data_IF_833709554637
#
_entry.id   IF_833709554637
#
_cell.length_a   1.000
_cell.length_b   1.000
_cell.length_c   1.000
_cell.angle_alpha   90.00
_cell.angle_beta   90.00
_cell.angle_gamma   90.00
#
_symmetry.space_group_name_H-M   'P 1'
#
loop_
_entity.id
_entity.type
_entity.pdbx_description
1 polymer ?
#
# COMPACT_ATOMS: atom_id res chain seq x y z
N UNK A 1 -17.45 -4.82 5.01
CA UNK A 1 -16.10 -3.58 6.10
C UNK A 1 -17.01 -2.25 6.28
N UNK A 2 -17.28 -1.94 7.43
CA UNK A 2 -17.77 -0.70 8.32
C UNK A 2 -16.80 0.49 7.76
N UNK A 3 -17.52 1.40 6.55
CA UNK A 3 -16.43 2.51 6.12
C UNK A 3 -15.71 3.20 6.85
N UNK A 4 -16.14 3.58 8.60
CA UNK A 4 -15.26 4.29 8.86
C UNK A 4 -13.58 3.69 9.59
N UNK A 5 -14.13 2.01 9.11
CA UNK A 5 -12.75 1.28 9.59
C UNK A 5 -11.44 1.48 8.27
N UNK A 6 -12.24 1.26 7.23
CA UNK A 6 -11.20 1.37 5.54
C UNK A 6 -10.66 2.72 6.25
N UNK A 7 -11.28 4.65 6.36
CA UNK A 7 -10.92 5.39 6.82
C UNK A 7 -9.89 5.69 7.59
N UNK A 8 -10.06 4.87 8.88
CA UNK A 8 -8.74 4.88 9.83
C UNK A 8 -7.75 4.12 9.54
N UNK A 9 -7.84 2.99 8.53
CA UNK A 9 -6.65 2.70 7.99
C UNK A 9 -6.02 3.15 6.82
N UNK A 10 -6.66 3.88 6.06
CA UNK A 10 -6.08 4.54 5.35
C UNK A 10 -5.25 5.98 5.60
N UNK A 11 -6.04 6.72 6.51
CA UNK A 11 -5.48 7.84 7.72
C UNK A 11 -4.18 7.58 8.46
N UNK A 12 -4.35 6.16 8.84
CA UNK A 12 -2.94 5.95 9.59
C UNK A 12 -2.23 4.78 8.37
N UNK A 13 -2.01 4.67 7.52
CA UNK A 13 -0.87 3.77 6.37
C UNK A 13 -0.52 4.98 5.53
N UNK A 14 -1.36 5.93 4.59
CA UNK A 14 -0.91 6.18 3.27
C UNK A 14 -1.24 7.97 3.50
N UNK A 15 -0.78 8.32 4.50
CA UNK A 15 -0.56 9.49 5.00
C UNK A 15 0.53 10.35 3.95
N UNK A 16 1.66 9.75 3.19
CA UNK A 16 2.52 10.36 2.10
C UNK A 16 2.34 10.06 1.19
N UNK A 17 3.58 10.78 0.13
CA UNK A 17 3.14 9.96 -1.20
C UNK A 17 3.70 8.99 -1.40
N UNK A 18 5.12 8.65 -0.93
CA UNK A 18 5.42 7.48 -0.74
C UNK A 18 4.72 5.87 -0.26
N UNK A 19 4.16 6.59 0.06
CA UNK A 19 3.37 5.00 1.03
C UNK A 19 2.49 4.91 0.16
N UNK A 20 1.50 5.81 -0.38
CA UNK A 20 0.57 5.66 -1.63
C UNK A 20 1.41 5.00 -3.03
N UNK A 21 2.33 5.15 -3.34
CA UNK A 21 2.99 5.15 -4.24
C UNK A 21 3.83 3.65 -4.20
N UNK A 22 4.29 3.16 -3.44
CA UNK A 22 4.38 1.88 -2.91
C UNK A 22 3.66 0.62 -2.91
N UNK A 23 2.66 1.17 -2.51
CA UNK A 23 1.21 0.02 -1.98
C UNK A 23 1.06 0.10 -3.41
N UNK A 24 0.48 1.39 -4.19
CA UNK A 24 0.15 0.83 -5.55
C UNK A 24 0.96 0.11 -6.40
N UNK A 25 2.17 0.04 -6.41
CA UNK A 25 2.94 -0.93 -7.32
C UNK A 25 2.81 -2.08 -6.58
N UNK A 26 2.36 -2.70 -5.20
CA UNK A 26 2.25 -3.75 -4.73
C UNK A 26 0.89 -4.58 -5.32
N UNK A 27 -0.03 -3.39 -5.53
CA UNK A 27 -1.45 -3.92 -5.63
C UNK A 27 -1.60 -3.79 -7.32
N UNK A 28 -1.09 -3.15 -8.28
CA UNK A 28 -1.06 -3.24 -9.71
C UNK A 28 -0.18 -4.48 -10.27
N UNK A 29 0.15 -5.65 -9.25
CA UNK A 29 0.83 -6.88 -9.69
C UNK A 29 0.52 -7.87 -8.75
N UNK A 30 0.27 -8.81 -9.19
CA UNK A 30 0.26 -10.55 -8.88
C UNK A 30 1.12 -10.53 -7.38
N UNK A 31 2.18 -10.13 -7.54
CA UNK A 31 3.24 -10.16 -6.87
C UNK A 31 4.43 -9.60 -6.94
N UNK A 32 5.28 -9.00 -6.18
CA UNK A 32 6.47 -8.48 -6.12
C UNK A 32 8.19 -8.80 -5.13
N UNK A 33 8.94 -8.49 -5.47
CA UNK A 33 10.12 -8.80 -4.58
C UNK A 33 10.47 -8.31 -4.32
N UNK A 34 11.42 -7.22 -3.18
CA UNK A 34 11.79 -6.30 -2.12
C UNK A 34 12.94 -5.80 -2.93
N UNK A 35 13.52 -6.70 -3.89
CA UNK A 35 14.34 -6.11 -5.03
C UNK A 35 13.91 -4.99 -6.15
N UNK A 36 12.72 -5.98 -6.88
CA UNK A 36 11.81 -4.67 -7.50
C UNK A 36 11.02 -3.93 -7.36
N UNK A 37 10.72 -3.58 -5.46
CA UNK A 37 10.75 -2.65 -5.24
C UNK A 37 11.26 -1.70 -5.13
N UNK A 38 12.81 -1.88 -4.86
CA UNK A 38 13.92 -1.37 -4.46
C UNK A 38 14.17 -0.20 -6.15
N UNK A 39 14.09 -1.09 -7.42
CA UNK A 39 14.80 -0.72 -8.23
C UNK A 39 13.72 0.15 -9.24
N UNK A 40 12.11 0.06 -8.58
CA UNK A 40 10.88 0.22 -9.27
C UNK A 40 10.93 2.13 -8.72
N UNK A 41 11.23 2.02 -7.31
CA UNK A 41 10.92 3.07 -6.29
C UNK A 41 12.30 4.21 -6.63
N UNK A 42 13.41 3.54 -6.70
CA UNK A 42 14.73 4.09 -6.21
C UNK A 42 15.12 4.51 -4.78
N UNK A 43 14.45 3.60 -3.99
CA UNK A 43 14.28 3.95 -2.17
C UNK A 43 15.18 3.00 -2.04
N UNK A 44 15.59 3.13 -0.66
CA UNK A 44 17.16 2.60 0.14
C UNK A 44 16.06 1.20 0.51
N UNK A 45 16.90 -0.03 0.88
CA UNK A 45 16.72 -1.37 1.70
C UNK A 45 15.22 -1.19 2.43
N UNK A 46 16.40 -0.15 3.46
CA UNK A 46 15.79 0.47 4.58
C UNK A 46 14.60 1.19 4.77
N UNK A 47 14.36 1.84 3.67
CA UNK A 47 12.79 2.56 3.61
C UNK A 47 11.98 1.26 2.70
N UNK A 48 11.82 1.03 2.13
CA UNK A 48 11.46 -0.80 1.63
C UNK A 48 11.12 -1.34 2.73
N UNK A 49 11.90 -2.01 3.61
CA UNK A 49 11.34 -2.44 4.83
C UNK A 49 10.64 -2.23 6.08
N UNK A 50 10.60 -0.50 6.01
CA UNK A 50 10.01 -0.16 7.03
C UNK A 50 8.67 -0.02 6.38
N UNK A 51 8.44 0.40 5.19
CA UNK A 51 6.95 0.22 4.76
C UNK A 51 6.70 -1.12 4.31
N UNK A 52 6.83 -2.41 4.06
CA UNK A 52 6.55 -3.46 4.70
C UNK A 52 6.14 -3.88 5.37
N UNK A 53 6.87 -3.78 6.47
CA UNK A 53 6.55 -3.78 7.73
C UNK A 53 5.20 -3.23 8.45
N UNK A 54 5.16 -1.80 7.85
CA UNK A 54 3.97 -0.99 8.23
C UNK A 54 2.74 -1.83 7.95
N UNK A 55 2.16 -1.99 6.49
CA UNK A 55 1.68 -2.53 5.49
C UNK A 55 1.19 -4.13 5.95
N UNK A 56 2.58 -5.00 6.48
CA UNK A 56 1.84 -6.25 6.98
C UNK A 56 1.30 -6.20 8.21
N UNK A 57 1.92 -5.33 9.49
CA UNK A 57 1.61 -4.79 10.53
C UNK A 57 -0.27 -5.01 10.56
N UNK A 58 -0.44 -3.94 9.57
CA UNK A 58 -2.06 -3.35 8.99
C UNK A 58 -2.47 -4.03 8.64
N UNK A 59 -2.42 -5.83 8.10
CA UNK A 59 -3.02 -6.75 7.66
C UNK A 59 -3.07 -6.54 5.82
N UNK A 60 -2.46 -5.58 5.32
CA UNK A 60 -2.49 -4.99 3.64
C UNK A 60 -1.77 -5.62 2.74
N UNK A 61 -0.87 -6.36 3.13
CA UNK A 61 -0.03 -7.55 2.42
C UNK A 61 0.55 -8.57 3.21
N UNK A 62 0.49 -9.91 2.36
CA UNK A 62 1.50 -10.48 2.58
C UNK A 62 3.11 -10.47 2.44
N UNK A 63 3.71 -11.26 3.16
CA UNK A 63 5.13 -11.03 3.15
C UNK A 63 5.76 -12.64 3.10
N UNK A 64 5.47 -13.77 2.31
CA UNK A 64 5.90 -14.64 2.28
C UNK A 64 7.84 -14.65 1.62
N UNK A 65 8.89 -15.50 1.84
CA UNK A 65 9.46 -16.04 1.88
C UNK A 65 10.23 -15.37 -0.07
N UNK A 66 10.95 -14.25 -0.01
CA UNK A 66 10.75 -13.63 -0.97
C UNK A 66 10.30 -12.84 -1.99
N UNK A 67 8.47 -12.98 -1.73
CA UNK A 67 7.66 -12.06 -2.37
C UNK A 67 6.53 -11.70 -1.21
N UNK A 68 6.08 -10.60 -2.29
CA UNK A 68 4.98 -9.50 -1.35
C UNK A 68 3.99 -9.37 -2.37
N UNK A 69 2.87 -9.56 -1.57
CA UNK A 69 1.82 -9.41 -2.47
C UNK A 69 0.41 -8.73 -1.56
N UNK A 70 -0.68 -8.13 -2.36
CA UNK A 70 -2.01 -7.41 -1.62
C UNK A 70 -2.59 -9.06 -0.69
N UNK A 71 -3.08 -8.88 0.30
CA UNK A 71 -4.25 -9.17 0.69
C UNK A 71 -5.44 -8.95 0.42
N UNK A 72 -6.39 -9.86 1.12
CA UNK A 72 -7.73 -9.27 0.59
C UNK A 72 -8.53 -8.16 1.13
N UNK A 73 -7.45 -7.71 2.28
CA UNK A 73 -7.97 -6.61 2.57
C UNK A 73 -7.49 -5.15 2.60
N UNK A 74 -6.32 -5.65 1.76
CA UNK A 74 -5.14 -4.96 0.95
C UNK A 74 -6.16 -4.31 -0.48
N UNK A 75 -6.49 -5.55 -1.11
CA UNK A 75 -7.52 -5.32 -2.54
C UNK A 75 -8.68 -4.49 -1.95
N UNK A 76 -9.15 -4.66 -1.59
CA UNK A 76 -10.75 -3.66 -0.73
C UNK A 76 -10.53 -2.00 -0.39
N UNK A 77 -9.13 -2.12 0.24
CA UNK A 77 -8.79 -0.60 0.72
C UNK A 77 -8.11 -0.27 -0.83
N UNK A 78 -7.34 -1.03 -1.67
CA UNK A 78 -6.84 -0.30 -3.47
C UNK A 78 -8.24 0.20 -4.20
N UNK A 79 -9.30 -1.02 -3.85
CA UNK A 79 -10.25 -0.31 -4.93
C UNK A 79 -11.07 0.80 -4.20
N UNK A 80 -11.00 1.22 -3.13
CA UNK A 80 -11.40 1.87 -2.44
C UNK A 80 -10.18 3.51 -2.12
N UNK A 81 -9.11 3.46 -2.64
CA UNK A 81 -8.43 4.50 -2.60
C UNK A 81 -9.07 5.38 -3.81
N UNK A 82 -9.41 5.14 -5.06
CA UNK A 82 -9.98 5.81 -6.28
C UNK A 82 -11.28 6.57 -5.73
N UNK A 83 -12.18 5.63 -4.58
CA UNK A 83 -12.85 7.04 -4.33
C UNK A 83 -12.62 7.83 -2.91
N UNK A 84 -11.19 7.77 -2.16
CA UNK A 84 -10.95 8.32 -0.92
C UNK A 84 -10.25 9.71 -1.86
N UNK A 85 -9.68 9.50 -2.92
CA UNK A 85 -8.66 10.55 -3.32
C UNK A 85 -9.92 11.42 -4.77
N UNK A 86 -10.27 11.22 -5.47
CA UNK A 86 -11.26 11.81 -6.17
C UNK A 86 -12.10 12.77 -4.94
N UNK A 87 -12.30 12.35 -3.60
CA UNK A 87 -13.07 13.05 -2.83
C UNK A 87 -11.99 13.90 -2.16
N UNK A 88 -10.41 14.10 -1.89
CA UNK A 88 -9.94 14.50 -1.31
C UNK A 88 -8.94 15.73 -2.30
N UNK A 89 -8.66 14.90 -3.48
CA UNK A 89 -8.53 15.71 -4.75
C UNK A 89 -9.83 16.11 -5.60
N UNK A 90 -10.02 17.27 -4.91
CA UNK A 90 -10.80 18.26 -5.63
C UNK A 90 -10.29 19.12 -6.96
N UNK A 91 -9.78 18.37 -7.70
CA UNK A 91 -9.00 19.33 -8.71
C UNK A 91 -10.45 20.42 -9.40
N UNK A 92 -10.28 21.33 -8.52
CA UNK A 92 -10.86 22.32 -9.21
C UNK A 92 -10.29 22.73 -10.77
#
# INVERSE_FOLDING_TARGET
>A
MNKGKIQKIIKKNFKSFNSRYIFSLIADQDFCTRNELIKWTGFSKITIDKYLQRFSKARLINNAPGIVYVSDLGEQIYSSFYDFFKMHNKIS
#
